data_IF_469223193693
#
_entry.id   IF_469223193693
#
_cell.length_a   1.000
_cell.length_b   1.000
_cell.length_c   1.000
_cell.angle_alpha   90.00
_cell.angle_beta   90.00
_cell.angle_gamma   90.00
#
_symmetry.space_group_name_H-M   'P 1'
#
loop_
_entity.id
_entity.type
_entity.pdbx_description
1 polymer ?
#
# COMPACT_ATOMS: atom_id res chain seq x y z
N UNK A 1 19.68 -2.41 -11.76
CA UNK A 1 18.53 -1.63 -11.10
C UNK A 1 18.49 -0.65 -11.93
N UNK A 2 16.91 0.22 -12.30
CA UNK A 2 16.65 1.42 -12.88
C UNK A 2 16.73 2.24 -11.73
N UNK A 3 16.98 3.58 -12.25
CA UNK A 3 16.84 4.68 -11.15
C UNK A 3 16.10 5.65 -12.17
N UNK A 4 15.08 6.73 -11.10
CA UNK A 4 14.76 7.89 -11.68
C UNK A 4 15.10 8.77 -10.71
N UNK A 5 15.28 10.12 -11.18
CA UNK A 5 15.34 11.21 -10.71
C UNK A 5 13.89 12.26 -10.56
N UNK A 6 13.68 12.27 -9.62
CA UNK A 6 12.64 13.49 -9.01
C UNK A 6 12.76 14.58 -8.69
N UNK A 7 13.03 15.75 -9.69
CA UNK A 7 12.92 17.02 -9.47
C UNK A 7 12.05 17.95 -8.73
N UNK A 8 12.41 18.57 -7.49
CA UNK A 8 11.41 19.28 -7.66
C UNK A 8 11.67 20.43 -6.82
N UNK A 9 11.07 22.03 -6.25
CA UNK A 9 11.33 23.25 -5.64
C UNK A 9 12.03 22.89 -4.95
N UNK A 10 12.19 21.37 -4.09
CA UNK A 10 12.20 21.17 -2.62
C UNK A 10 14.01 20.55 -2.64
N UNK A 11 14.50 19.99 -3.77
CA UNK A 11 15.52 19.37 -4.26
C UNK A 11 15.00 18.03 -4.57
N UNK A 12 16.22 17.11 -5.09
CA UNK A 12 15.93 15.95 -5.44
C UNK A 12 16.11 15.12 -4.89
N UNK A 13 15.34 13.83 -5.65
CA UNK A 13 15.17 12.67 -4.88
C UNK A 13 15.11 11.34 -6.17
N UNK A 14 16.10 11.02 -5.83
CA UNK A 14 16.39 9.57 -5.63
C UNK A 14 16.01 8.29 -6.15
N UNK A 15 15.49 7.42 -6.94
CA UNK A 15 14.52 6.29 -6.42
C UNK A 15 15.26 5.45 -6.83
N UNK A 16 15.27 4.12 -6.91
CA UNK A 16 15.44 3.02 -7.42
C UNK A 16 14.49 2.28 -7.83
N UNK A 17 14.44 1.55 -8.87
CA UNK A 17 13.30 0.51 -8.83
C UNK A 17 13.28 -0.83 -8.74
N UNK A 18 12.35 -1.73 -7.86
CA UNK A 18 12.62 -3.08 -8.08
C UNK A 18 12.81 -4.09 -9.48
N UNK A 19 13.84 -5.04 -9.31
CA UNK A 19 12.83 -5.61 -10.90
C UNK A 19 12.24 -7.16 -10.65
N UNK A 20 11.64 -7.21 -9.67
CA UNK A 20 10.95 -8.13 -9.31
C UNK A 20 9.42 -7.51 -9.44
N UNK A 21 9.12 -6.36 -9.26
CA UNK A 21 8.03 -6.06 -10.03
C UNK A 21 7.95 -5.35 -11.05
N UNK A 22 8.25 -5.88 -12.35
CA UNK A 22 8.59 -5.50 -13.54
C UNK A 22 7.50 -4.69 -14.14
N UNK A 23 5.78 -5.00 -14.15
CA UNK A 23 4.45 -4.18 -14.73
C UNK A 23 4.84 -2.74 -13.94
N UNK A 24 5.19 -3.08 -13.06
CA UNK A 24 5.18 -1.54 -11.73
C UNK A 24 6.70 -0.52 -12.38
N UNK A 25 7.58 -1.14 -12.66
CA UNK A 25 8.67 -1.02 -12.79
C UNK A 25 8.86 -0.51 -14.43
N UNK A 26 8.34 -1.45 -15.61
CA UNK A 26 8.67 -0.72 -16.86
C UNK A 26 7.19 0.29 -17.25
N UNK A 27 6.04 -0.08 -16.66
CA UNK A 27 5.18 1.01 -16.07
C UNK A 27 5.78 2.90 -16.10
N UNK A 28 6.43 3.01 -15.08
CA UNK A 28 7.19 4.22 -14.31
C UNK A 28 8.09 4.18 -15.58
N UNK A 29 9.17 3.76 -16.30
CA UNK A 29 10.13 4.27 -17.02
C UNK A 29 9.40 4.56 -17.97
N UNK A 30 8.30 3.71 -18.71
CA UNK A 30 7.85 4.06 -19.81
C UNK A 30 7.08 6.00 -19.52
N UNK A 31 6.27 6.07 -18.75
CA UNK A 31 6.14 7.40 -18.59
C UNK A 31 6.97 8.71 -17.97
N UNK A 32 7.95 8.46 -17.70
CA UNK A 32 8.95 8.87 -17.38
C UNK A 32 9.78 9.20 -18.98
N UNK A 33 9.75 8.18 -19.38
CA UNK A 33 10.07 8.28 -21.02
C UNK A 33 9.72 9.28 -21.59
N UNK A 34 8.42 9.44 -21.83
CA UNK A 34 6.82 9.72 -22.36
C UNK A 34 6.92 11.82 -21.94
N UNK A 35 7.97 11.58 -20.86
CA UNK A 35 7.31 13.30 -19.79
C UNK A 35 6.55 12.96 -19.87
N UNK A 36 5.29 11.87 -19.16
CA UNK A 36 4.34 12.18 -18.20
C UNK A 36 3.92 12.87 -16.97
N UNK A 37 5.02 12.46 -16.19
CA UNK A 37 5.14 13.40 -15.13
C UNK A 37 5.46 14.93 -14.81
N UNK A 38 6.14 14.91 -15.94
CA UNK A 38 7.04 16.72 -15.86
C UNK A 38 5.30 17.39 -15.96
N UNK A 39 5.47 18.34 -14.65
CA UNK A 39 4.50 19.29 -14.33
C UNK A 39 3.78 19.03 -13.18
N UNK A 40 3.52 17.67 -13.13
CA UNK A 40 2.36 17.08 -12.34
C UNK A 40 2.98 17.42 -10.75
N UNK A 41 1.76 17.34 -10.32
CA UNK A 41 2.10 17.83 -8.42
C UNK A 41 2.19 16.74 -7.27
N UNK A 42 3.11 16.55 -6.28
CA UNK A 42 2.85 16.28 -4.72
C UNK A 42 1.48 16.91 -5.05
N UNK A 43 0.40 16.24 -5.41
CA UNK A 43 -0.92 16.53 -4.98
C UNK A 43 -1.99 16.42 -3.39
N UNK A 44 -1.07 15.42 -2.82
CA UNK A 44 -1.52 15.18 -1.45
C UNK A 44 -0.63 14.78 -0.63
N UNK A 45 -0.46 15.28 0.75
CA UNK A 45 0.63 14.92 1.65
C UNK A 45 0.15 15.12 2.75
N UNK A 46 0.35 13.79 3.52
CA UNK A 46 -0.19 13.61 4.99
C UNK A 46 1.48 13.39 5.89
N UNK A 47 1.28 14.49 7.07
CA UNK A 47 2.74 14.14 7.31
C UNK A 47 2.59 12.71 8.71
N UNK A 48 3.59 12.52 8.76
CA UNK A 48 3.91 11.30 9.34
C UNK A 48 3.57 9.83 8.44
N UNK A 49 2.98 9.88 7.37
CA UNK A 49 2.53 9.20 6.39
C UNK A 49 2.94 8.72 5.55
N UNK A 50 2.29 9.51 4.08
CA UNK A 50 3.19 9.31 2.86
C UNK A 50 2.94 10.84 2.10
N UNK A 51 3.33 11.15 1.52
CA UNK A 51 3.60 12.06 -0.04
C UNK A 51 3.38 11.62 -1.29
N UNK A 52 2.14 12.04 -1.62
CA UNK A 52 1.19 11.05 -3.24
C UNK A 52 1.78 12.16 -4.16
N UNK A 53 1.84 11.65 -5.30
CA UNK A 53 1.99 12.34 -6.37
C UNK A 53 1.41 11.91 -8.16
N UNK A 54 1.33 11.86 -8.99
CA UNK A 54 1.67 11.03 -10.47
C UNK A 54 -0.18 11.30 -10.87
N UNK A 55 -0.60 12.25 -10.49
CA UNK A 55 -1.93 12.74 -11.07
C UNK A 55 -1.78 13.59 -12.38
N UNK A 56 -2.10 13.50 -13.60
CA UNK A 56 -2.02 14.11 -14.49
C UNK A 56 -2.97 15.25 -14.70
N UNK A 57 -4.34 15.02 -13.69
CA UNK A 57 -4.98 16.43 -13.73
C UNK A 57 -4.65 17.40 -12.65
N UNK A 58 -3.41 17.06 -11.99
CA UNK A 58 -2.82 18.37 -11.32
C UNK A 58 -1.87 19.11 -12.15
N UNK A 59 -1.53 18.97 -13.20
CA UNK A 59 -0.74 19.84 -14.03
C UNK A 59 -1.94 21.42 -14.18
N UNK A 60 -0.97 22.41 -13.61
CA UNK A 60 -1.90 23.57 -13.86
C UNK A 60 -3.27 23.62 -13.48
N UNK A 61 -3.58 22.76 -12.32
CA UNK A 61 -4.61 22.78 -11.32
C UNK A 61 -4.95 23.77 -10.67
N UNK A 62 -6.23 24.61 -10.93
CA UNK A 62 -6.10 26.09 -10.14
C UNK A 62 -6.26 25.90 -8.28
N UNK A 63 -5.44 26.42 -7.94
CA UNK A 63 -5.54 26.10 -6.25
C UNK A 63 -6.92 25.98 -5.45
N UNK A 64 -7.11 24.92 -4.59
CA UNK A 64 -8.36 24.09 -4.01
C UNK A 64 -8.76 23.30 -4.79
N UNK A 65 -8.28 22.96 -6.41
CA UNK A 65 -9.50 21.82 -7.39
C UNK A 65 -9.18 20.22 -6.66
N UNK A 66 -10.00 19.80 -6.22
CA UNK A 66 -9.53 18.21 -5.58
C UNK A 66 -8.96 17.37 -6.99
N UNK A 67 -7.62 16.39 -6.29
CA UNK A 67 -7.05 15.69 -6.93
C UNK A 67 -7.20 14.44 -6.35
N UNK A 68 -6.57 13.70 -7.54
CA UNK A 68 -6.31 12.33 -6.63
C UNK A 68 -7.14 10.84 -7.76
N UNK A 69 -8.18 11.80 -8.91
CA UNK A 69 -8.68 11.14 -9.45
C UNK A 69 -8.36 10.76 -10.97
N UNK A 70 -7.11 11.53 -11.40
CA UNK A 70 -6.66 11.26 -12.60
C UNK A 70 -5.88 10.47 -12.99
N UNK A 71 -5.61 9.74 -14.30
CA UNK A 71 -4.72 9.09 -13.90
C UNK A 71 -4.64 8.65 -15.59
N UNK A 72 -3.90 7.46 -16.90
CA UNK A 72 -3.84 6.99 -17.53
C UNK A 72 -5.51 5.96 -17.50
N UNK A 73 -5.48 5.69 -18.49
CA UNK A 73 -6.83 5.05 -19.23
C UNK A 73 -6.70 3.24 -19.04
N UNK A 74 -5.58 3.23 -17.85
CA UNK A 74 -5.57 1.89 -18.01
C UNK A 74 -5.20 1.73 -15.97
N UNK A 75 -5.33 0.50 -15.25
CA UNK A 75 -4.83 0.06 -14.06
C UNK A 75 -3.78 -0.77 -14.41
N UNK A 76 -2.87 -1.37 -13.24
CA UNK A 76 -1.60 -2.29 -13.47
C UNK A 76 -2.47 -3.44 -12.60
N UNK A 77 -1.76 -4.56 -12.47
CA UNK A 77 -2.44 -5.78 -11.97
C UNK A 77 -1.19 -5.84 -10.62
N UNK A 78 -1.69 -5.97 -9.53
CA UNK A 78 -0.99 -6.05 -8.25
C UNK A 78 0.22 -6.61 -8.45
N UNK A 79 1.49 -6.10 -7.74
CA UNK A 79 2.61 -7.37 -7.75
C UNK A 79 2.93 -7.45 -6.35
N UNK A 80 2.21 -7.74 -5.06
CA UNK A 80 2.56 -8.03 -3.93
C UNK A 80 3.13 -8.97 -3.71
N UNK A 81 4.82 -8.81 -3.02
CA UNK A 81 5.52 -9.71 -2.36
C UNK A 81 6.16 -9.35 -1.42
N UNK A 82 6.28 -10.43 -0.44
CA UNK A 82 6.47 -9.72 1.09
C UNK A 82 7.79 -9.83 1.10
N UNK A 83 8.56 -9.48 0.08
CA UNK A 83 9.96 -8.72 0.28
C UNK A 83 10.05 -7.37 0.04
N UNK A 84 9.27 -6.61 -0.46
CA UNK A 84 9.15 -5.09 -0.63
C UNK A 84 7.74 -5.05 0.44
N UNK A 85 8.04 -4.41 1.45
CA UNK A 85 7.08 -3.65 2.30
C UNK A 85 7.42 -1.83 2.99
N UNK A 86 5.62 -1.51 3.34
CA UNK A 86 6.01 -0.01 3.47
C UNK A 86 6.88 0.47 4.65
N UNK A 87 8.29 0.55 4.57
CA UNK A 87 9.48 1.21 5.03
C UNK A 87 9.23 2.47 5.26
N UNK A 88 9.92 3.78 5.40
CA UNK A 88 9.98 4.79 5.57
C UNK A 88 11.28 4.85 4.02
N UNK A 89 10.80 5.49 3.09
CA UNK A 89 11.48 5.57 1.85
C UNK A 89 10.99 5.20 0.81
N UNK A 90 10.06 3.59 1.24
CA UNK A 90 9.52 2.82 -0.18
C UNK A 90 8.39 3.70 -0.70
N UNK A 91 8.34 3.06 -1.94
CA UNK A 91 7.81 4.09 -3.45
C UNK A 91 6.73 2.94 -3.68
N UNK A 92 5.54 3.20 -3.02
CA UNK A 92 4.14 2.06 -3.56
C UNK A 92 3.19 3.14 -4.57
N UNK A 93 2.68 2.21 -5.00
CA UNK A 93 1.22 2.83 -6.33
C UNK A 93 -0.07 2.93 -5.46
N UNK A 94 -0.45 4.21 -5.84
CA UNK A 94 -1.41 4.03 -5.32
C UNK A 94 -3.24 3.53 -5.86
N UNK A 95 -4.19 2.91 -5.52
CA UNK A 95 -5.24 2.68 -5.79
C UNK A 95 -6.49 3.01 -5.58
N UNK A 96 -7.68 2.55 -5.79
CA UNK A 96 -8.63 2.85 -5.48
C UNK A 96 -9.11 2.04 -4.46
N UNK A 97 -10.19 2.25 -3.36
CA UNK A 97 -10.93 1.41 -2.30
C UNK A 97 -11.50 0.28 -3.12
N UNK A 98 -11.03 -1.06 -2.13
CA UNK A 98 -11.40 -2.46 -2.79
C UNK A 98 -12.77 -2.29 -3.26
N UNK A 99 -13.96 -1.67 -2.27
CA UNK A 99 -15.22 -1.63 -2.81
C UNK A 99 -15.57 -1.41 -4.17
N UNK A 100 -14.91 -0.35 -5.35
CA UNK A 100 -14.66 -0.58 -6.44
C UNK A 100 -13.47 -1.23 -6.78
N UNK A 101 -12.45 -0.85 -6.72
CA UNK A 101 -11.58 -2.19 -6.68
C UNK A 101 -10.67 -3.44 -6.30
N UNK A 102 -12.10 -4.28 -5.87
CA UNK A 102 -11.64 -6.01 -5.43
C UNK A 102 -10.48 -6.44 -5.78
N UNK A 103 -9.99 -6.38 -7.05
CA UNK A 103 -8.49 -7.14 -7.57
C UNK A 103 -7.82 -6.03 -7.13
N UNK A 104 -7.92 -5.03 -6.84
CA UNK A 104 -6.86 -4.37 -5.48
C UNK A 104 -5.48 -3.85 -6.61
N UNK A 105 -6.10 -3.45 -7.96
CA UNK A 105 -5.08 -3.15 -9.29
C UNK A 105 -5.20 -1.38 -9.00
N UNK A 106 -3.25 -1.78 -9.21
CA UNK A 106 -3.03 0.16 -8.60
C UNK A 106 -3.24 1.15 -9.99
N UNK A 107 -3.07 2.15 -9.48
CA UNK A 107 -3.23 3.61 -10.68
C UNK A 107 -2.40 3.33 -11.63
N UNK A 108 -2.62 3.36 -12.94
CA UNK A 108 -1.62 3.51 -14.10
C UNK A 108 -0.38 4.22 -13.85
N UNK A 109 -0.64 5.42 -13.15
CA UNK A 109 0.30 6.25 -12.65
C UNK A 109 0.60 7.11 -11.32
N UNK A 110 -0.09 7.36 -10.91
CA UNK A 110 -0.15 7.87 -8.89
C UNK A 110 0.25 6.86 -8.06
N UNK A 111 1.62 7.47 -7.55
CA UNK A 111 2.17 6.67 -6.41
C UNK A 111 2.54 7.78 -5.29
N UNK A 112 3.10 7.07 -4.22
CA UNK A 112 3.64 7.79 -2.98
C UNK A 112 4.70 6.96 -2.40
N UNK A 113 5.41 8.38 -1.68
CA UNK A 113 6.75 7.23 -0.93
C UNK A 113 6.08 7.69 0.58
N UNK A 114 6.68 6.68 1.12
CA UNK A 114 6.10 6.11 2.08
C UNK A 114 6.99 7.09 3.33
N UNK A 115 6.44 7.51 4.38
CA UNK A 115 7.46 8.68 6.03
C UNK A 115 6.82 7.77 6.77
N UNK A 116 5.59 7.51 7.07
CA UNK A 116 5.41 6.29 8.07
C UNK A 116 5.71 6.88 9.89
N UNK A 117 5.64 6.04 10.64
CA UNK A 117 6.26 6.32 12.09
C UNK A 117 6.67 5.03 12.42
N UNK A 118 7.41 5.51 13.43
CA UNK A 118 8.61 4.78 14.59
C UNK A 118 7.46 3.58 15.60
N UNK A 119 7.46 2.25 15.19
CA UNK A 119 6.50 1.43 15.82
C UNK A 119 7.71 0.20 17.51
N UNK A 120 7.47 0.48 18.44
CA UNK A 120 7.78 -0.20 19.26
C UNK A 120 7.25 -1.54 19.26
N UNK A 121 8.38 -2.37 19.82
CA UNK A 121 7.92 -3.71 19.60
C UNK A 121 6.83 -4.03 20.33
N UNK A 122 6.16 -4.07 21.18
CA UNK A 122 5.15 -3.88 21.75
C UNK A 122 4.05 -3.46 20.81
N UNK A 123 3.65 -2.53 20.10
CA UNK A 123 2.74 -2.25 19.29
C UNK A 123 2.67 -3.29 18.38
N UNK A 124 3.99 -3.61 17.52
CA UNK A 124 4.61 -4.36 16.67
C UNK A 124 3.63 -5.74 17.02
N UNK A 125 4.25 -6.59 17.95
CA UNK A 125 3.92 -7.71 18.92
C UNK A 125 1.99 -7.73 18.98
N UNK A 126 1.17 -6.75 19.43
CA UNK A 126 -0.35 -6.49 19.17
C UNK A 126 -0.81 -6.38 17.73
N UNK A 127 0.43 -5.96 16.95
CA UNK A 127 -0.49 -5.89 15.28
C UNK A 127 -0.30 -7.06 14.73
N UNK A 128 0.37 -7.96 14.99
CA UNK A 128 0.66 -9.53 14.79
C UNK A 128 -0.46 -10.25 15.35
N UNK A 129 -0.46 -10.29 17.00
CA UNK A 129 -1.69 -11.01 17.49
C UNK A 129 -3.12 -10.76 16.81
N UNK A 130 -2.82 -9.27 16.48
CA UNK A 130 -4.71 -8.98 15.32
C UNK A 130 -4.65 -9.56 13.94
N UNK A 131 -3.36 -9.76 13.49
CA UNK A 131 -3.74 -10.42 11.94
C UNK A 131 -3.60 -11.67 12.29
N UNK A 132 -2.91 -12.82 13.60
CA UNK A 132 -3.32 -13.72 13.76
C UNK A 132 -4.93 -13.94 13.80
N UNK A 133 -5.27 -13.17 14.77
CA UNK A 133 -6.84 -13.24 15.22
C UNK A 133 -7.68 -13.40 13.89
N UNK A 134 -7.41 -12.21 13.01
CA UNK A 134 -8.10 -11.65 11.56
C UNK A 134 -8.02 -12.93 10.90
N UNK A 135 -6.75 -13.64 10.78
CA UNK A 135 -6.38 -14.39 9.76
C UNK A 135 -7.62 -15.44 10.00
N UNK A 136 -7.56 -16.21 11.28
CA UNK A 136 -8.69 -17.15 11.72
C UNK A 136 -10.04 -17.31 11.85
N UNK A 137 -10.45 -15.72 11.88
CA UNK A 137 -11.73 -15.55 11.63
C UNK A 137 -12.30 -15.55 10.49
N UNK A 138 -11.40 -14.98 9.43
CA UNK A 138 -11.61 -15.34 7.87
C UNK A 138 -11.76 -16.26 7.43
N UNK A 139 -10.45 -17.36 7.93
CA UNK A 139 -10.36 -18.71 7.65
C UNK A 139 -11.37 -19.03 8.11
N UNK A 140 -12.01 -19.58 9.41
CA UNK A 140 -13.60 -19.68 9.73
C UNK A 140 -14.74 -19.18 9.21
N UNK A 141 -15.07 -18.37 8.68
CA UNK A 141 -15.87 -17.60 7.36
C UNK A 141 -15.93 -18.40 6.07
N UNK A 142 -14.91 -18.63 6.08
CA UNK A 142 -14.57 -19.14 4.37
C UNK A 142 -14.96 -20.57 4.58
N UNK A 143 -14.61 -21.38 5.51
CA UNK A 143 -15.24 -23.15 5.76
C UNK A 143 -16.32 -22.78 6.38
N UNK A 144 -17.24 -21.87 6.44
CA UNK A 144 -18.24 -21.60 6.69
C UNK A 144 -19.42 -21.52 5.82
N UNK A 145 -18.58 -20.44 5.09
CA UNK A 145 -19.05 -20.45 3.31
C UNK A 145 -19.11 -21.76 2.36
N UNK A 146 -18.03 -22.43 2.45
CA UNK A 146 -17.60 -23.59 2.00
C UNK A 146 -18.80 -24.66 2.61
N UNK A 147 -18.92 -25.05 4.04
CA UNK A 147 -19.94 -25.55 4.55
C UNK A 147 -21.56 -25.66 4.64
N UNK A 148 -21.42 -24.34 3.84
CA UNK A 148 -22.77 -23.31 3.72
C UNK A 148 -24.15 -24.87 3.87
N UNK A 149 -24.00 -25.51 2.58
CA UNK A 149 -24.80 -26.30 2.71
C UNK A 149 -25.29 -27.07 3.91
N UNK A 150 -24.71 -27.84 4.32
CA UNK A 150 -24.53 -29.15 5.40
C UNK A 150 -24.61 -27.98 6.36
N UNK A 151 -24.85 -26.94 6.95
CA UNK A 151 -24.88 -26.02 7.66
C UNK A 151 -26.16 -25.51 7.76
N UNK A 152 -27.13 -25.24 6.70
CA UNK A 152 -28.36 -24.75 6.07
C UNK A 152 -29.39 -26.22 6.41
N UNK A 153 -28.88 -27.51 6.10
CA UNK A 153 -29.60 -29.06 6.60
C UNK A 153 -29.63 -28.95 8.18
N UNK A 154 -28.87 -28.89 8.37
CA UNK A 154 -28.93 -29.06 10.07
C UNK A 154 -29.98 -27.88 10.94
N UNK A 155 -29.92 -26.87 10.45
CA UNK A 155 -30.50 -25.45 10.31
C UNK A 155 -32.02 -26.04 10.41
N UNK A 156 -32.60 -26.25 9.00
CA UNK A 156 -33.90 -26.98 8.95
C UNK A 156 -34.11 -28.07 9.64
N UNK A 157 -33.37 -28.63 10.12
CA UNK A 157 -33.74 -30.12 10.63
C UNK A 157 -33.58 -30.13 12.59
N UNK A 158 -33.28 -28.79 12.64
CA UNK A 158 -33.41 -28.08 14.14
C UNK A 158 -32.33 -28.92 14.87
N UNK A 159 -31.16 -29.39 14.48
CA UNK A 159 -30.16 -30.33 14.71
C UNK A 159 -29.00 -29.43 15.45
N UNK A 160 -29.37 -29.21 16.92
CA UNK A 160 -28.49 -28.39 17.74
C UNK A 160 -27.13 -28.47 17.87
N UNK A 161 -27.14 -30.14 18.29
CA UNK A 161 -26.22 -30.58 18.69
C UNK A 161 -25.12 -30.71 17.40
N UNK A 162 -25.41 -31.14 15.95
CA UNK A 162 -24.71 -31.29 14.74
C UNK A 162 -24.04 -29.89 14.63
N UNK A 163 -25.16 -28.72 14.65
CA UNK A 163 -24.59 -27.06 14.81
C UNK A 163 -23.13 -27.03 15.77
N UNK A 164 -23.62 -27.30 16.49
CA UNK A 164 -22.00 -27.12 18.07
C UNK A 164 -21.14 -27.76 17.54
N UNK A 165 -21.37 -29.40 17.31
CA UNK A 165 -19.71 -29.78 16.84
C UNK A 165 -19.32 -29.44 15.39
N UNK A 166 -20.42 -29.37 14.46
CA UNK A 166 -19.78 -28.44 12.81
C UNK A 166 -18.72 -27.24 13.30
N UNK A 167 -19.54 -26.46 14.10
CA UNK A 167 -18.72 -25.09 14.93
C UNK A 167 -17.57 -25.36 15.20
N UNK A 168 -17.14 -26.51 16.36
CA UNK A 168 -16.65 -26.78 16.80
C UNK A 168 -14.97 -27.53 15.96
N UNK A 169 -15.45 -28.29 15.30
CA UNK A 169 -15.02 -28.88 14.06
C UNK A 169 -13.84 -27.33 13.32
N UNK A 170 -14.53 -26.80 11.96
CA UNK A 170 -14.44 -25.90 11.70
C UNK A 170 -13.63 -24.75 12.54
N UNK A 171 -13.51 -23.89 13.93
CA UNK A 171 -12.89 -23.43 14.39
C UNK A 171 -11.59 -24.51 14.70
N UNK A 172 -11.62 -25.65 15.03
CA UNK A 172 -10.53 -26.30 15.16
C UNK A 172 -9.23 -26.43 13.80
N UNK A 173 -10.27 -26.43 12.57
CA UNK A 173 -9.98 -26.58 11.11
C UNK A 173 -8.86 -25.13 10.88
N UNK A 174 -9.81 -24.17 11.10
CA UNK A 174 -9.23 -22.89 10.88
C UNK A 174 -8.08 -22.60 11.40
N UNK A 175 -8.01 -22.83 13.03
CA UNK A 175 -6.58 -22.52 13.69
C UNK A 175 -5.64 -23.82 13.25
N UNK A 176 -5.73 -24.70 12.39
CA UNK A 176 -4.82 -25.73 11.87
C UNK A 176 -4.33 -25.14 10.61
N UNK A 177 -5.51 -24.49 9.83
CA UNK A 177 -4.82 -24.07 8.48
C UNK A 177 -3.90 -22.76 8.55
N UNK A 178 -4.36 -21.84 9.70
CA UNK A 178 -3.27 -20.65 10.18
C UNK A 178 -2.09 -21.12 10.69
N UNK A 179 -1.86 -21.91 11.51
CA UNK A 179 -0.63 -22.94 11.72
C UNK A 179 0.12 -22.89 10.46
N UNK A 180 -0.53 -23.14 9.80
CA UNK A 180 0.34 -24.10 8.40
C UNK A 180 0.68 -23.01 7.65
N UNK A 181 0.23 -21.78 7.63
CA UNK A 181 0.11 -20.55 7.06
C UNK A 181 0.68 -19.14 7.66
N UNK A 182 1.27 -19.15 8.87
CA UNK A 182 1.44 -17.78 9.62
C UNK A 182 1.59 -16.59 8.99
N UNK A 183 0.43 -15.84 9.55
CA UNK A 183 0.98 -14.41 9.13
C UNK A 183 1.78 -13.91 10.77
N UNK A 184 2.56 -12.33 10.08
CA UNK A 184 3.27 -11.99 11.07
C UNK A 184 4.13 -11.01 10.45
N UNK A 185 5.31 -10.41 10.85
CA UNK A 185 6.10 -9.04 10.29
C UNK A 185 7.71 -10.30 10.34
N UNK A 186 8.33 -10.07 9.51
CA UNK A 186 9.45 -10.59 9.13
C UNK A 186 10.45 -10.19 10.15
N UNK A 187 11.40 -10.62 10.29
CA UNK A 187 12.90 -9.68 11.82
C UNK A 187 13.23 -8.80 10.69
N UNK A 188 12.88 -8.44 9.75
CA UNK A 188 13.03 -7.36 8.99
C UNK A 188 12.03 -6.39 8.77
N UNK A 189 11.15 -6.36 8.65
CA UNK A 189 10.27 -5.65 8.94
C UNK A 189 10.14 -5.11 10.28
N UNK A 190 10.49 -5.73 11.53
CA UNK A 190 10.19 -5.52 12.33
C UNK A 190 11.16 -4.63 13.16
N UNK A 191 12.71 -5.10 12.39
CA UNK A 191 14.01 -3.94 12.81
C UNK A 191 13.38 -2.88 11.18
N UNK A 192 12.95 -2.69 10.65
CA UNK A 192 12.46 -1.64 9.92
C UNK A 192 11.47 -0.45 10.22
N UNK A 193 10.62 -1.32 10.56
CA UNK A 193 9.42 -0.86 11.76
C UNK A 193 10.16 0.13 12.83
N UNK A 194 10.86 -1.10 13.92
CA UNK A 194 11.36 -0.18 14.83
C UNK A 194 12.10 0.97 14.79
N UNK A 195 13.38 0.95 13.67
CA UNK A 195 14.26 1.36 13.65
C UNK A 195 13.96 2.93 12.47
N UNK A 196 13.45 2.86 11.77
CA UNK A 196 13.64 3.97 10.37
C UNK A 196 11.61 3.98 10.39
N UNK A 197 10.95 3.22 10.60
CA UNK A 197 9.24 3.42 10.58
C UNK A 197 8.92 3.08 9.21
N UNK A 198 7.57 3.29 9.17
CA UNK A 198 7.05 3.31 7.75
C UNK A 198 5.24 2.53 8.55
N UNK A 199 4.75 2.53 7.48
CA UNK A 199 3.38 2.34 7.18
C UNK A 199 2.44 0.77 7.34
N UNK A 200 3.01 -0.46 8.22
CA UNK A 200 2.77 -1.94 7.97
C UNK A 200 1.67 -1.88 7.81
N UNK A 201 0.26 -1.22 8.39
CA UNK A 201 -1.07 -1.57 7.81
C UNK A 201 -1.24 -1.36 6.36
N UNK A 202 -0.47 -0.96 5.65
CA UNK A 202 -0.37 -1.31 3.98
C UNK A 202 0.43 -2.16 3.23
N UNK A 203 1.24 -3.26 3.76
CA UNK A 203 1.44 -4.24 3.85
C UNK A 203 0.66 -5.41 2.66
N UNK A 204 1.12 -6.08 2.09
CA UNK A 204 0.16 -7.14 1.09
C UNK A 204 -0.80 -6.40 0.78
N UNK A 205 -1.47 -4.86 0.35
CA UNK A 205 -2.51 -3.99 0.08
C UNK A 205 -2.13 -3.15 -0.97
N UNK A 206 -0.89 -3.17 -1.15
CA UNK A 206 -0.19 -2.50 -2.35
C UNK A 206 1.18 -2.21 -2.95
N UNK A 207 1.12 -2.42 -3.89
CA UNK A 207 2.61 -2.52 -4.35
C UNK A 207 3.56 -1.60 -3.83
N UNK A 208 4.62 -2.20 -3.38
CA UNK A 208 6.17 -1.23 -3.51
C UNK A 208 6.67 -1.77 -4.65
N UNK A 209 7.22 -0.94 -5.16
CA UNK A 209 8.12 -1.28 -6.78
C UNK A 209 9.28 -0.64 -6.75
N UNK A 210 9.96 0.13 -5.63
CA UNK A 210 11.09 0.75 -5.42
C UNK A 210 11.09 1.35 -4.04
N UNK A 211 12.64 2.38 -4.14
CA UNK A 211 12.67 3.06 -2.63
C UNK A 211 13.64 4.10 -3.43
N UNK A 212 13.76 5.22 -2.15
CA UNK A 212 14.27 6.38 -1.88
C UNK A 212 15.97 6.14 -1.44
N UNK A 213 16.64 6.28 -2.71
CA UNK A 213 18.35 6.14 -2.26
C UNK A 213 18.88 7.36 -1.65
N UNK A 214 18.46 8.65 -1.92
CA UNK A 214 19.13 9.74 -2.03
C UNK A 214 17.79 10.96 -1.89
N UNK A 215 18.05 11.71 -1.12
CA UNK A 215 16.81 12.91 -1.15
C UNK A 215 15.77 12.71 -0.01
N UNK A 216 15.94 11.87 0.82
CA UNK A 216 14.94 11.51 2.02
C UNK A 216 14.70 13.04 3.07
N UNK A 217 15.66 13.92 3.40
CA UNK A 217 15.02 15.09 3.69
C UNK A 217 14.51 16.27 2.58
N UNK A 218 15.01 15.94 1.55
CA UNK A 218 13.77 16.76 0.32
C UNK A 218 12.53 15.90 0.71
N UNK A 219 11.86 14.89 0.72
CA UNK A 219 10.79 13.90 1.38
C UNK A 219 10.29 14.28 2.34
N UNK A 220 11.05 14.75 3.85
CA UNK A 220 11.25 15.62 4.59
C UNK A 220 10.51 16.81 4.46
N UNK A 221 11.15 17.43 3.63
CA UNK A 221 10.58 19.15 3.34
C UNK A 221 9.53 19.08 2.89
N UNK A 222 9.33 18.20 1.88
CA UNK A 222 7.73 18.09 1.12
C UNK A 222 6.47 17.66 1.98
N UNK A 223 6.68 16.77 3.40
CA UNK A 223 5.33 16.44 4.21
C UNK A 223 5.48 17.71 5.54
N UNK A 224 6.34 18.18 5.60
CA UNK A 224 5.89 19.47 6.41
C UNK A 224 5.71 20.77 5.71
N UNK A 225 5.42 20.99 4.34
CA UNK A 225 4.69 21.73 3.66
C UNK A 225 3.43 22.18 4.32
N UNK A 226 2.43 23.43 4.58
CA UNK A 226 1.65 23.32 4.93
C UNK A 226 0.18 22.94 3.94
N UNK A 227 -0.75 22.52 4.53
CA UNK A 227 -1.53 21.92 3.37
C UNK A 227 -3.42 22.14 3.81
N UNK A 228 -4.03 21.81 2.66
CA UNK A 228 -5.14 22.74 2.54
C UNK A 228 -5.67 21.21 3.96
N UNK A 229 -7.26 21.63 3.65
CA UNK A 229 -8.34 20.82 4.29
C UNK A 229 -8.46 19.35 3.73
N UNK A 230 -7.88 19.42 2.31
CA UNK A 230 -7.98 17.79 1.80
C UNK A 230 -6.42 17.53 1.62
N UNK A 231 -5.49 17.84 2.22
CA UNK A 231 -4.02 17.14 2.56
C UNK A 231 -3.24 17.96 1.17
N UNK A 232 -3.70 18.84 0.34
CA UNK A 232 -3.40 19.16 -1.08
C UNK A 232 -2.27 20.54 -0.15
N UNK A 233 -0.28 20.54 -0.74
CA UNK A 233 0.09 21.35 -0.39
C UNK A 233 -0.58 22.95 -1.30
N UNK A 234 -0.84 23.93 -0.06
CA UNK A 234 -0.91 25.22 -0.29
C UNK A 234 0.02 26.00 -1.35
N UNK A 235 0.91 25.92 -1.86
CA UNK A 235 1.75 26.04 -2.58
C UNK A 235 2.28 25.03 -3.61
N UNK A 236 1.85 24.94 -4.66
CA UNK A 236 2.05 23.66 -5.57
C UNK A 236 3.21 23.16 -5.46
N UNK A 237 3.50 21.63 -5.14
CA UNK A 237 5.36 21.38 -5.66
C UNK A 237 5.17 20.22 -6.74
N UNK A 238 5.38 20.87 -7.61
CA UNK A 238 5.31 20.15 -8.84
C UNK A 238 6.54 19.11 -9.17
N UNK A 239 6.93 18.38 -10.29
CA UNK A 239 7.93 17.68 -10.13
C UNK A 239 8.17 17.01 -11.62
N UNK A 240 9.40 17.31 -12.03
CA UNK A 240 9.81 16.63 -13.32
C UNK A 240 10.44 15.64 -12.95
N UNK A 241 10.08 14.47 -13.79
CA UNK A 241 10.88 12.93 -13.59
C UNK A 241 11.57 12.66 -14.95
N UNK A 242 13.04 12.12 -14.50
CA UNK A 242 13.60 11.65 -15.77
C UNK A 242 14.70 10.55 -15.08
N UNK A 243 14.57 9.60 -16.46
CA UNK A 243 15.71 8.19 -15.90
C UNK A 243 17.49 8.45 -15.71
N UNK A 244 17.93 7.97 -14.85
CA UNK A 244 19.15 8.61 -14.78
C UNK A 244 20.31 7.40 -14.75
N UNK A 245 19.89 6.42 -15.21
CA UNK A 245 20.59 4.86 -15.18
C UNK A 245 21.62 4.70 -16.79
#
# INVERSE_FOLDING_TARGET
MAKIKIETPKGDIIVRLYDDTPKHRDNMLKLVEEGFYNGTLFHRVIKDFMVQGGDPDSKNAPKGKQLGAGGPDYTIEAEFTPAHFHKRGALAAARLGDEVNPNKESSGSQFYIVLGEKYNQGQLKQMEKQMKQNQETITFNDLVTYYKKEIMEMRKNRDRAGLQEMQERLMKEAKEICKQNPVGFSAEQMEAYTTIGGTPFLDGEYTVFGEVEEGLDVVDAIQNADTDRADRPTEDIAMTITRID
#
